data_IF_819195764250
#
_entry.id   IF_819195764250
#
_cell.length_a   1.000
_cell.length_b   1.000
_cell.length_c   1.000
_cell.angle_alpha   90.00
_cell.angle_beta   90.00
_cell.angle_gamma   90.00
#
_symmetry.space_group_name_H-M   'P 1'
#
loop_
_entity.id
_entity.type
_entity.pdbx_description
1 polymer ?
#
# COMPACT_ATOMS: atom_id res chain seq x y z
N UNK A 1 14.61 -0.55 -8.34
CA UNK A 1 13.41 0.03 -8.15
C UNK A 1 13.06 -0.04 -10.45
N UNK A 2 14.13 1.17 -10.57
CA UNK A 2 14.48 1.35 -12.16
C UNK A 2 14.99 0.41 -13.03
N UNK A 3 14.72 -0.46 -12.90
CA UNK A 3 15.09 -2.32 -13.09
C UNK A 3 13.44 -2.56 -14.09
N UNK A 4 12.40 -2.16 -12.87
CA UNK A 4 10.89 -2.63 -13.34
C UNK A 4 10.33 -1.39 -14.03
N UNK A 5 10.64 -0.30 -13.55
CA UNK A 5 9.72 0.79 -13.66
C UNK A 5 11.04 1.80 -13.78
N UNK A 6 11.20 2.49 -15.00
CA UNK A 6 12.55 3.07 -15.42
C UNK A 6 12.39 4.30 -15.16
N UNK A 7 11.57 5.37 -15.16
CA UNK A 7 10.86 6.80 -14.84
C UNK A 7 11.45 6.62 -13.13
N UNK A 8 11.89 5.74 -12.60
CA UNK A 8 12.31 6.01 -10.74
C UNK A 8 13.80 5.82 -11.02
N UNK A 9 14.41 5.92 -12.27
CA UNK A 9 15.90 6.24 -11.83
C UNK A 9 16.10 7.59 -11.66
N UNK A 10 15.25 8.64 -12.04
CA UNK A 10 15.76 9.98 -11.76
C UNK A 10 15.22 10.86 -10.91
N UNK A 11 14.07 10.05 -10.11
CA UNK A 11 13.55 10.49 -8.86
C UNK A 11 14.18 11.27 -7.80
N UNK A 12 13.84 12.52 -7.26
CA UNK A 12 14.15 13.61 -6.62
C UNK A 12 13.95 13.30 -5.32
N UNK A 13 13.97 13.66 -4.02
CA UNK A 13 14.09 14.36 -2.59
C UNK A 13 13.34 14.98 -2.53
N UNK A 14 12.27 15.98 -1.99
CA UNK A 14 11.86 16.95 -1.74
C UNK A 14 12.15 17.26 -0.39
N UNK A 15 13.42 18.18 -0.27
CA UNK A 15 13.57 18.76 1.21
C UNK A 15 13.64 20.39 1.38
N UNK A 16 12.20 20.75 2.54
CA UNK A 16 11.96 21.96 3.28
C UNK A 16 12.64 22.95 3.22
N UNK A 17 12.90 23.94 3.02
CA UNK A 17 13.80 25.10 3.77
C UNK A 17 12.74 26.30 3.96
N UNK A 18 13.49 26.97 4.87
CA UNK A 18 12.64 28.24 5.09
C UNK A 18 13.72 29.91 4.21
N UNK A 19 13.35 30.59 3.70
CA UNK A 19 14.56 31.47 3.21
C UNK A 19 14.01 32.82 4.61
N UNK A 20 14.68 33.73 3.83
CA UNK A 20 15.40 35.03 5.05
C UNK A 20 13.51 35.81 5.54
N UNK A 21 12.51 35.49 4.51
CA UNK A 21 11.69 35.98 4.80
C UNK A 21 10.59 35.47 5.14
N UNK A 22 11.04 33.92 5.36
CA UNK A 22 10.10 32.98 6.59
C UNK A 22 8.71 32.08 5.30
N UNK A 23 9.25 32.73 3.84
CA UNK A 23 8.70 31.31 2.99
C UNK A 23 9.24 30.03 3.45
N UNK A 24 8.31 29.07 3.10
CA UNK A 24 8.62 27.13 2.95
C UNK A 24 9.33 27.25 1.37
N UNK A 25 10.30 26.86 0.84
CA UNK A 25 10.46 26.35 -0.73
C UNK A 25 11.11 25.05 -0.32
N UNK A 26 10.81 24.41 -1.44
CA UNK A 26 10.91 22.88 -1.88
C UNK A 26 12.25 22.69 -2.71
N UNK A 27 13.29 22.68 -2.16
CA UNK A 27 14.73 21.91 -2.34
C UNK A 27 14.37 20.48 -3.30
N UNK A 28 15.35 20.18 -4.43
CA UNK A 28 14.70 18.69 -5.08
C UNK A 28 16.32 18.12 -5.07
N UNK A 29 16.45 17.54 -3.96
CA UNK A 29 18.17 16.70 -4.39
C UNK A 29 17.99 15.47 -4.60
N UNK A 30 18.81 14.86 -4.92
CA UNK A 30 19.34 13.48 -5.31
C UNK A 30 19.23 12.35 -4.15
N UNK A 31 18.07 11.31 -4.46
CA UNK A 31 18.55 10.51 -3.11
C UNK A 31 19.93 10.20 -2.58
N UNK A 32 19.69 9.96 -1.41
CA UNK A 32 21.35 8.86 -1.22
C UNK A 32 21.59 7.70 -1.45
N UNK A 33 20.61 6.97 -1.74
CA UNK A 33 20.57 5.42 -2.49
C UNK A 33 19.53 5.54 -3.03
N UNK A 34 19.48 4.07 -4.32
CA UNK A 34 18.41 3.95 -5.17
C UNK A 34 17.22 3.46 -4.30
N UNK A 35 15.82 3.92 -4.37
CA UNK A 35 14.65 3.09 -3.43
C UNK A 35 14.55 1.58 -4.21
N UNK A 36 14.19 0.75 -3.26
CA UNK A 36 14.52 -0.74 -3.73
C UNK A 36 12.65 -1.56 -3.62
N UNK A 37 12.41 -2.82 -4.01
CA UNK A 37 10.81 -2.97 -3.84
C UNK A 37 10.72 -3.44 -2.26
N UNK A 38 11.90 -3.82 -1.42
CA UNK A 38 11.70 -4.12 0.11
C UNK A 38 11.35 -2.38 0.80
N UNK A 39 11.85 -1.41 0.06
CA UNK A 39 11.53 0.01 0.55
C UNK A 39 9.52 -0.19 0.50
N UNK A 40 9.36 -0.01 -0.94
CA UNK A 40 8.12 -0.14 -1.03
C UNK A 40 7.37 -1.27 -0.19
N UNK A 41 7.52 -2.65 -0.26
CA UNK A 41 6.83 -3.30 0.52
C UNK A 41 6.96 -2.93 2.20
N UNK A 42 8.05 -2.48 2.72
CA UNK A 42 7.59 -1.82 4.27
C UNK A 42 7.43 0.02 4.33
N UNK A 43 6.76 0.57 3.53
CA UNK A 43 6.40 1.69 3.43
C UNK A 43 7.48 3.08 3.45
N UNK A 44 8.94 2.70 3.41
CA UNK A 44 10.32 3.75 3.59
C UNK A 44 10.92 4.02 2.28
N UNK A 45 10.10 3.73 1.18
CA UNK A 45 10.08 4.00 -0.36
C UNK A 45 10.46 5.73 -0.56
N UNK A 46 9.94 6.69 0.67
CA UNK A 46 9.90 8.25 0.11
C UNK A 46 8.26 8.34 -0.32
N UNK A 47 7.87 7.40 -1.03
CA UNK A 47 6.71 7.94 -1.47
C UNK A 47 5.61 8.12 -0.44
N UNK A 48 4.76 9.05 -1.12
CA UNK A 48 3.51 9.39 0.19
C UNK A 48 2.10 9.49 -0.06
N UNK A 49 1.01 10.00 0.55
CA UNK A 49 -0.31 10.50 -0.33
C UNK A 49 -0.15 11.89 0.60
N UNK A 50 -0.77 12.43 -0.32
CA UNK A 50 -1.23 13.53 -0.57
C UNK A 50 -2.22 14.35 0.60
N UNK A 51 -3.13 13.28 1.29
CA UNK A 51 -4.07 13.44 2.02
C UNK A 51 -3.90 13.03 3.31
N UNK A 52 -2.68 12.69 3.49
CA UNK A 52 -2.04 12.59 5.38
C UNK A 52 -1.31 13.60 5.78
N UNK A 53 -1.06 14.00 6.39
CA UNK A 53 -0.48 15.20 6.86
C UNK A 53 0.31 16.33 6.46
N UNK A 54 1.00 17.04 6.64
CA UNK A 54 1.06 18.16 6.00
C UNK A 54 2.46 18.51 5.33
N UNK A 55 3.25 19.21 4.52
CA UNK A 55 4.55 19.19 4.01
C UNK A 55 4.21 20.29 2.71
N UNK A 56 5.68 20.53 1.81
CA UNK A 56 5.79 21.10 0.69
C UNK A 56 5.27 19.61 -0.83
N UNK A 57 6.14 18.02 -0.22
CA UNK A 57 5.63 17.23 -1.14
C UNK A 57 4.31 16.93 -0.53
N UNK A 58 3.34 16.96 0.09
CA UNK A 58 2.48 16.09 0.02
C UNK A 58 1.54 17.14 -0.68
N UNK A 59 1.52 18.74 -0.12
CA UNK A 59 0.90 19.84 -0.79
C UNK A 59 0.89 19.21 -2.73
N UNK A 60 2.10 18.84 -2.98
CA UNK A 60 2.12 18.63 -4.84
C UNK A 60 1.40 17.17 -5.09
N UNK A 61 1.32 16.24 -4.37
CA UNK A 61 0.53 14.96 -3.93
C UNK A 61 -0.67 15.34 -4.59
N UNK A 62 -1.48 16.39 -3.38
CA UNK A 62 -2.38 16.81 -3.38
C UNK A 62 -2.94 17.14 -4.47
N UNK A 63 -2.25 18.06 -5.17
CA UNK A 63 -2.25 19.57 -6.59
C UNK A 63 -2.52 18.58 -7.59
N UNK A 64 -1.60 17.63 -7.70
CA UNK A 64 -1.25 16.91 -8.87
C UNK A 64 -2.84 16.11 -8.50
N UNK A 65 -3.14 15.45 -7.89
CA UNK A 65 -4.77 14.69 -7.34
C UNK A 65 -4.15 13.09 -7.73
N UNK A 66 -2.72 12.84 -7.46
CA UNK A 66 -2.36 11.67 -8.31
C UNK A 66 -2.89 10.52 -7.85
N UNK A 67 -3.50 9.94 -6.49
CA UNK A 67 -4.04 9.25 -6.06
C UNK A 67 -5.78 9.13 -6.56
N UNK A 68 -6.09 10.52 -7.00
CA UNK A 68 -7.57 10.49 -7.85
C UNK A 68 -7.60 9.70 -8.76
N UNK A 69 -7.97 9.08 -8.86
CA UNK A 69 -8.28 7.93 -9.87
C UNK A 69 -8.92 7.42 -10.81
N UNK A 70 -8.56 5.98 -11.01
CA UNK A 70 -9.77 5.66 -11.82
C UNK A 70 -9.59 5.27 -13.52
N UNK A 71 -9.57 6.81 -13.77
CA UNK A 71 -8.65 6.71 -15.54
C UNK A 71 -7.92 6.65 -16.17
N UNK A 72 -6.79 6.11 -15.04
CA UNK A 72 -5.29 6.29 -15.18
C UNK A 72 -4.96 4.74 -15.33
N UNK A 73 -4.07 3.72 -15.90
CA UNK A 73 -3.51 2.56 -15.87
C UNK A 73 -2.50 2.57 -14.33
N UNK A 74 -2.28 1.38 -13.95
CA UNK A 74 -1.31 0.97 -13.16
C UNK A 74 0.27 1.67 -13.61
N UNK A 75 0.57 0.82 -15.00
CA UNK A 75 1.35 1.85 -15.84
C UNK A 75 1.40 3.14 -15.78
N UNK A 76 0.51 3.94 -16.27
CA UNK A 76 0.59 5.40 -16.35
C UNK A 76 0.32 6.36 -14.48
N UNK A 77 -0.29 5.51 -13.52
CA UNK A 77 0.30 5.71 -12.36
C UNK A 77 1.49 6.17 -11.94
N UNK A 78 2.09 4.76 -12.61
CA UNK A 78 3.47 4.54 -11.83
C UNK A 78 4.57 5.66 -12.50
N UNK A 79 4.42 5.37 -13.86
CA UNK A 79 5.25 7.04 -14.36
C UNK A 79 5.13 8.42 -13.83
N UNK A 80 3.79 8.49 -13.71
CA UNK A 80 3.14 9.72 -13.02
C UNK A 80 3.38 9.71 -11.64
N UNK A 81 3.88 9.13 -11.08
CA UNK A 81 3.69 9.39 -9.51
C UNK A 81 5.84 9.03 -9.41
N UNK A 82 6.34 8.37 -10.46
CA UNK A 82 7.96 9.01 -10.81
C UNK A 82 8.39 10.12 -10.66
N UNK A 83 7.65 10.98 -11.49
CA UNK A 83 7.55 12.55 -11.62
C UNK A 83 7.98 13.12 -10.72
N UNK A 84 6.96 12.22 -9.43
CA UNK A 84 6.67 13.10 -8.47
C UNK A 84 8.45 13.35 -7.24
N UNK A 85 8.29 14.65 -6.08
CA UNK A 85 9.56 14.40 -5.49
C UNK A 85 9.14 13.21 -4.13
N UNK A 86 9.91 12.53 -3.81
CA UNK A 86 9.80 11.63 -3.08
C UNK A 86 9.73 12.53 -1.45
N UNK A 87 8.93 12.19 -0.51
CA UNK A 87 8.72 13.51 0.87
C UNK A 87 9.80 12.68 1.73
N UNK A 88 10.50 11.92 1.60
CA UNK A 88 11.64 11.19 2.46
C UNK A 88 12.79 10.53 1.74
N UNK A 89 14.20 9.99 2.50
CA UNK A 89 15.19 9.38 1.65
C UNK A 89 14.53 8.39 1.82
N UNK A 90 15.16 7.57 0.75
CA UNK A 90 14.66 6.09 0.77
C UNK A 90 15.18 5.18 2.09
N UNK A 91 14.70 4.71 2.76
CA UNK A 91 14.78 3.24 4.04
C UNK A 91 14.68 4.84 4.92
N UNK A 92 14.45 6.09 4.94
CA UNK A 92 14.47 6.81 6.55
C UNK A 92 13.53 6.74 7.31
N UNK A 93 12.48 7.00 6.88
CA UNK A 93 11.20 7.02 7.49
C UNK A 93 9.83 6.36 7.00
N UNK A 94 9.47 5.40 7.60
CA UNK A 94 7.68 5.35 7.47
C UNK A 94 7.09 6.24 7.39
N UNK A 95 6.58 6.15 6.35
CA UNK A 95 4.96 7.01 5.93
C UNK A 95 4.33 6.34 4.82
N UNK A 96 2.57 5.71 5.46
CA UNK A 96 2.12 5.68 4.70
C UNK A 96 1.81 6.06 3.43
N UNK A 97 1.65 5.27 2.13
CA UNK A 97 2.12 5.73 0.92
C UNK A 97 1.53 5.00 -0.53
N UNK A 98 1.51 5.23 -1.49
CA UNK A 98 1.21 4.67 -3.13
C UNK A 98 2.32 3.60 -2.95
N UNK A 99 2.98 3.46 -2.04
CA UNK A 99 3.56 1.94 -2.37
C UNK A 99 3.42 0.87 -2.74
N UNK A 100 2.05 0.38 -2.43
CA UNK A 100 1.53 -0.78 -3.05
C UNK A 100 1.00 -0.24 -4.22
N UNK A 101 0.30 0.37 -4.35
CA UNK A 101 0.12 0.49 -5.77
C UNK A 101 1.45 0.47 -6.73
N UNK A 102 2.54 0.76 -6.67
CA UNK A 102 3.52 0.91 -7.19
C UNK A 102 4.02 -0.75 -7.01
N UNK A 103 3.90 -1.42 -6.14
CA UNK A 103 4.19 -2.80 -6.34
C UNK A 103 3.20 -3.50 -7.14
N UNK A 104 2.26 -3.42 -7.41
CA UNK A 104 1.25 -3.80 -8.13
C UNK A 104 2.03 -3.20 -10.06
N UNK A 105 2.50 -2.58 -9.91
CA UNK A 105 3.07 -2.16 -11.35
C UNK A 105 4.21 -3.25 -11.44
N UNK A 106 5.03 -3.13 -10.52
CA UNK A 106 6.46 -4.15 -10.11
C UNK A 106 5.91 -5.59 -10.61
N UNK A 107 4.89 -5.98 -10.26
CA UNK A 107 4.44 -7.22 -10.56
C UNK A 107 3.41 -7.69 -11.77
N UNK A 108 2.94 -6.42 -12.48
CA UNK A 108 2.41 -6.32 -13.86
C UNK A 108 3.78 -6.81 -14.83
N UNK A 109 5.09 -5.66 -14.30
CA UNK A 109 6.25 -6.27 -15.21
C UNK A 109 6.58 -7.04 -14.97
N UNK A 110 7.04 -7.68 -13.77
CA UNK A 110 7.43 -9.04 -13.55
C UNK A 110 6.59 -10.55 -14.19
N UNK A 111 5.73 -10.23 -14.26
CA UNK A 111 4.63 -11.41 -14.38
C UNK A 111 4.53 -11.31 -16.05
N UNK A 112 4.51 -9.98 -16.95
CA UNK A 112 4.14 -10.31 -18.00
C UNK A 112 2.16 -10.47 -18.23
N UNK A 113 1.63 -9.88 -17.20
CA UNK A 113 -0.16 -9.65 -17.22
C UNK A 113 -0.38 -8.93 -16.23
N UNK A 114 -1.72 -8.57 -16.21
CA UNK A 114 -2.02 -7.31 -15.35
C UNK A 114 -1.98 -7.86 -13.59
N UNK A 115 -2.66 -6.76 -12.84
CA UNK A 115 -2.39 -7.14 -11.51
C UNK A 115 -3.40 -8.37 -11.08
N UNK A 116 -4.63 -8.01 -11.60
CA UNK A 116 -5.67 -8.69 -11.44
C UNK A 116 -5.15 -10.47 -11.80
N UNK A 117 -5.14 -10.85 -13.47
CA UNK A 117 -4.72 -11.19 -13.81
C UNK A 117 -4.21 -12.49 -13.14
N UNK A 118 -2.75 -11.98 -12.87
CA UNK A 118 -1.76 -12.16 -12.03
C UNK A 118 -2.45 -12.74 -10.23
N UNK A 119 -2.97 -12.28 -9.81
CA UNK A 119 -3.39 -12.43 -8.87
C UNK A 119 -4.68 -13.62 -8.65
N UNK A 120 -4.93 -13.52 -9.94
CA UNK A 120 -6.67 -14.13 -9.73
C UNK A 120 -5.98 -15.37 -9.95
N UNK A 121 -4.89 -15.77 -11.00
CA UNK A 121 -4.08 -17.30 -11.15
C UNK A 121 -3.31 -17.63 -10.04
N UNK A 122 -2.99 -17.02 -9.86
CA UNK A 122 -1.94 -17.74 -8.49
C UNK A 122 -2.31 -17.31 -6.98
N UNK A 123 -3.10 -16.79 -6.61
CA UNK A 123 -4.00 -16.45 -5.14
C UNK A 123 -5.10 -16.36 -5.21
N UNK A 124 -5.95 -16.07 -6.17
CA UNK A 124 -7.55 -15.77 -5.83
C UNK A 124 -8.19 -17.04 -6.07
N UNK A 125 -8.22 -17.59 -7.58
CA UNK A 125 -8.69 -18.74 -7.59
C UNK A 125 -7.88 -20.05 -6.92
N UNK A 126 -6.82 -20.08 -7.16
CA UNK A 126 -6.59 -21.53 -6.31
C UNK A 126 -6.78 -21.54 -4.21
N UNK A 127 -7.31 -20.14 -4.41
CA UNK A 127 -7.65 -20.12 -2.42
C UNK A 127 -9.60 -20.12 -2.73
N UNK A 128 -9.83 -20.33 -3.84
CA UNK A 128 -11.34 -20.41 -3.95
C UNK A 128 -11.71 -19.06 -3.56
N UNK A 129 -11.27 -17.63 -3.69
CA UNK A 129 -11.87 -16.52 -3.07
C UNK A 129 -12.73 -15.88 -4.68
N UNK A 130 -13.81 -16.63 -4.68
CA UNK A 130 -14.62 -16.64 -5.98
C UNK A 130 -15.49 -14.91 -6.18
N UNK A 131 -15.46 -14.39 -5.17
CA UNK A 131 -15.96 -12.86 -4.93
C UNK A 131 -15.03 -11.59 -4.65
N UNK A 132 -13.35 -11.90 -4.54
CA UNK A 132 -12.76 -11.26 -4.73
C UNK A 132 -12.06 -10.74 -6.41
N UNK A 133 -12.14 -9.27 -6.65
CA UNK A 133 -11.83 -8.69 -7.84
C UNK A 133 -11.82 -7.11 -7.53
N UNK A 134 -11.34 -6.55 -8.35
CA UNK A 134 -11.04 -4.97 -8.42
C UNK A 134 -12.54 -4.37 -9.24
N UNK A 135 -13.68 -5.44 -9.56
CA UNK A 135 -14.56 -4.82 -9.56
C UNK A 135 -15.48 -6.19 -9.60
N UNK A 136 -17.45 -5.80 -9.65
CA UNK A 136 -18.38 -7.05 -9.53
C UNK A 136 -18.81 -6.87 -11.21
N UNK A 137 -18.75 -7.23 -12.05
CA UNK A 137 -19.75 -7.23 -13.22
C UNK A 137 -21.01 -7.73 -13.57
N UNK A 138 -20.94 -9.06 -12.05
CA UNK A 138 -22.26 -9.80 -12.34
C UNK A 138 -23.34 -9.06 -11.28
N UNK A 139 -24.50 -8.92 -12.77
CA UNK A 139 -25.36 -8.38 -11.78
C UNK A 139 -25.97 -8.86 -10.35
N UNK A 140 -26.02 -10.41 -10.19
CA UNK A 140 -26.49 -10.90 -9.27
C UNK A 140 -25.73 -10.99 -7.87
N UNK A 141 -24.53 -10.67 -8.12
CA UNK A 141 -23.42 -10.50 -7.20
C UNK A 141 -23.99 -9.18 -6.93
N UNK A 142 -23.50 -7.99 -7.90
CA UNK A 142 -23.68 -6.53 -7.33
C UNK A 142 -25.01 -6.38 -6.28
N UNK A 143 -26.01 -7.08 -6.10
CA UNK A 143 -27.22 -7.10 -5.54
C UNK A 143 -26.89 -7.35 -4.17
N UNK A 144 -25.22 -8.22 -3.68
CA UNK A 144 -24.88 -8.38 -2.95
C UNK A 144 -23.67 -6.96 -1.96
N UNK A 145 -23.46 -6.53 -2.68
CA UNK A 145 -22.54 -5.21 -2.43
C UNK A 145 -22.99 -4.53 -1.46
N UNK A 146 -22.54 -4.47 -0.12
CA UNK A 146 -22.32 -4.30 1.10
C UNK A 146 -22.70 -2.28 0.60
N UNK A 147 -23.49 -1.41 1.00
CA UNK A 147 -23.70 -0.03 0.30
C UNK A 147 -23.42 0.95 1.80
N UNK A 148 -22.38 1.66 1.59
CA UNK A 148 -22.27 2.76 3.12
C UNK A 148 -23.58 3.53 3.55
N UNK A 149 -23.58 3.71 4.84
CA UNK A 149 -25.05 4.28 5.41
C UNK A 149 -25.38 5.61 4.73
N UNK A 150 -26.27 6.07 4.03
CA UNK A 150 -26.88 7.46 2.94
C UNK A 150 -25.60 8.19 4.36
N UNK A 151 -25.41 9.18 4.13
CA UNK A 151 -25.00 10.56 5.01
C UNK A 151 -23.95 9.97 6.43
N UNK A 152 -23.61 8.68 6.83
CA UNK A 152 -22.76 8.18 7.35
C UNK A 152 -21.87 9.40 8.00
N UNK A 153 -21.01 10.00 8.81
CA UNK A 153 -20.44 10.81 9.04
C UNK A 153 -19.30 10.20 10.33
N UNK A 154 -19.93 9.24 10.81
CA UNK A 154 -19.14 8.69 12.13
C UNK A 154 -17.22 8.48 12.30
N UNK A 155 -16.60 8.10 10.60
CA UNK A 155 -15.45 8.23 11.05
C UNK A 155 -15.45 9.52 10.39
N UNK A 156 -15.61 10.62 10.20
CA UNK A 156 -15.47 11.69 10.11
C UNK A 156 -14.82 12.22 8.90
N UNK A 157 -14.99 11.23 7.65
CA UNK A 157 -14.26 11.31 6.31
C UNK A 157 -15.72 11.24 5.13
N UNK A 158 -16.12 12.28 4.63
CA UNK A 158 -16.87 11.95 2.73
C UNK A 158 -15.88 11.63 1.96
N UNK A 159 -14.76 10.67 2.55
CA UNK A 159 -14.44 10.02 1.40
C UNK A 159 -15.50 9.68 0.42
N UNK A 160 -14.96 9.63 -1.27
CA UNK A 160 -16.44 9.57 -2.44
C UNK A 160 -15.86 7.65 -2.11
N UNK A 161 -16.75 6.71 -1.83
CA UNK A 161 -16.82 5.64 -1.91
C UNK A 161 -16.73 5.09 -3.09
N UNK A 162 -15.31 4.49 -3.48
CA UNK A 162 -15.24 3.76 -5.00
C UNK A 162 -16.89 2.72 -5.33
N UNK A 163 -17.15 2.84 -5.97
CA UNK A 163 -18.27 2.02 -6.54
C UNK A 163 -17.40 0.74 -7.39
N UNK A 164 -17.68 -0.03 -6.67
CA UNK A 164 -17.01 -1.24 -7.11
C UNK A 164 -17.56 -2.05 -8.53
N UNK A 165 -18.97 -1.72 -8.77
CA UNK A 165 -19.90 -1.83 -10.29
C UNK A 165 -19.12 -1.34 -11.62
N UNK A 166 -18.12 -0.02 -11.17
CA UNK A 166 -18.02 0.40 -12.05
C UNK A 166 -16.25 -0.24 -12.68
N UNK A 167 -15.83 -0.46 -13.95
CA UNK A 167 -14.79 -0.66 -14.14
C UNK A 167 -13.44 0.45 -14.22
N UNK A 168 -12.69 0.00 -13.67
CA UNK A 168 -11.65 0.97 -13.57
C UNK A 168 -10.36 0.74 -14.03
N UNK A 169 -10.19 1.49 -14.80
CA UNK A 169 -8.43 0.99 -15.33
C UNK A 169 -7.31 0.64 -14.01
N UNK A 170 -7.40 1.41 -13.43
CA UNK A 170 -5.94 1.37 -12.24
C UNK A 170 -6.80 -0.15 -11.35
N UNK A 171 -5.75 -1.32 -11.44
CA UNK A 171 -6.00 -2.05 -10.73
C UNK A 171 -5.08 -1.70 -9.61
N UNK A 172 -5.44 -1.08 -8.55
CA UNK A 172 -4.64 -0.42 -7.22
C UNK A 172 -4.42 -1.74 -6.44
N UNK A 173 -2.89 -1.82 -5.92
CA UNK A 173 -2.76 -2.60 -5.15
C UNK A 173 -2.91 -1.94 -3.76
N UNK A 174 -2.56 -0.85 -3.66
CA UNK A 174 -2.94 -0.41 -2.52
C UNK A 174 -4.17 -0.28 -1.52
N UNK A 175 -5.20 -0.52 -2.30
CA UNK A 175 -6.83 -0.81 -1.84
C UNK A 175 -7.82 -0.73 -2.98
N UNK A 176 -7.65 -1.42 -3.93
CA UNK A 176 -8.63 -1.74 -5.01
C UNK A 176 -9.50 -2.70 -5.10
N UNK A 177 -8.90 -3.66 -4.53
CA UNK A 177 -9.58 -4.90 -4.16
C UNK A 177 -11.03 -5.13 -3.13
N UNK A 178 -12.35 -5.44 -3.71
CA UNK A 178 -13.30 -5.50 -3.29
C UNK A 178 -13.81 -7.14 -2.92
N UNK A 179 -13.95 -7.86 -1.81
CA UNK A 179 -13.97 -8.84 -1.33
C UNK A 179 -15.20 -9.21 -0.35
N UNK A 180 -15.12 -10.60 0.14
CA UNK A 180 -16.32 -10.90 0.79
C UNK A 180 -15.71 -11.49 2.07
N UNK A 181 -16.59 -11.58 3.22
CA UNK A 181 -15.87 -12.06 4.69
C UNK A 181 -15.21 -13.35 4.66
N UNK A 182 -15.92 -14.22 3.70
CA UNK A 182 -15.55 -15.59 3.55
C UNK A 182 -14.30 -15.78 2.93
N UNK A 183 -14.19 -14.85 1.64
CA UNK A 183 -13.26 -15.38 1.00
C UNK A 183 -11.80 -14.48 2.02
N UNK A 184 -12.09 -13.10 2.50
CA UNK A 184 -10.44 -12.90 3.35
C UNK A 184 -10.70 -13.31 4.14
N UNK A 185 -11.24 -14.73 4.90
CA UNK A 185 -11.32 -15.28 5.64
C UNK A 185 -9.86 -17.01 5.14
N UNK A 186 -10.48 -17.37 3.48
CA UNK A 186 -9.64 -18.49 3.56
C UNK A 186 -7.64 -17.79 3.12
N UNK A 187 -7.92 -16.37 2.59
CA UNK A 187 -6.72 -16.15 2.53
C UNK A 187 -5.87 -15.83 4.09
N UNK A 188 -6.65 -15.42 5.20
CA UNK A 188 -6.39 -15.57 6.79
C UNK A 188 -5.82 -17.02 7.43
N UNK A 189 -6.75 -17.62 6.83
CA UNK A 189 -6.49 -19.34 7.27
C UNK A 189 -5.41 -19.52 6.22
N UNK A 190 -4.88 -19.52 5.33
CA UNK A 190 -3.98 -20.05 4.71
C UNK A 190 -2.50 -19.05 5.32
N UNK A 191 -2.14 -17.97 5.90
CA UNK A 191 -1.54 -16.98 6.30
C UNK A 191 -1.05 -18.04 7.91
N UNK A 192 -2.61 -18.66 8.61
CA UNK A 192 -2.81 -18.72 9.98
C UNK A 192 -2.08 -20.02 9.78
N UNK A 193 -2.10 -21.18 8.75
CA UNK A 193 -1.46 -22.22 8.59
C UNK A 193 -0.32 -22.32 8.24
N UNK A 194 0.42 -20.98 8.29
CA UNK A 194 1.56 -21.03 7.60
C UNK A 194 2.15 -21.59 6.27
N UNK A 195 1.15 -20.63 5.40
CA UNK A 195 1.12 -20.70 3.94
C UNK A 195 0.40 -21.65 3.55
N UNK A 196 -0.36 -22.30 3.65
CA UNK A 196 -1.32 -23.67 3.62
C UNK A 196 -2.28 -23.37 3.58
N UNK A 197 -3.31 -23.84 2.30
CA UNK A 197 -4.29 -23.99 2.64
C UNK A 197 -4.97 -25.51 2.00
N UNK A 198 -6.56 -25.94 2.28
CA UNK A 198 -6.38 -27.67 1.71
C UNK A 198 -5.55 -27.99 0.92
N UNK A 199 -4.81 -28.06 1.78
CA UNK A 199 -3.49 -28.92 1.23
C UNK A 199 -2.55 -28.63 0.13
N UNK A 200 -2.92 -27.70 -0.12
CA UNK A 200 -1.98 -26.52 -1.39
C UNK A 200 -1.13 -25.14 -0.80
N UNK A 201 0.02 -25.41 -1.07
CA UNK A 201 1.30 -24.61 -0.50
C UNK A 201 1.19 -23.36 -1.10
N UNK A 202 0.82 -22.35 -0.84
CA UNK A 202 0.95 -20.73 -1.34
C UNK A 202 2.48 -20.20 -0.90
N UNK A 203 2.77 -20.08 -0.01
CA UNK A 203 4.25 -20.04 1.04
C UNK A 203 4.77 -20.80 1.75
N UNK A 204 6.27 -20.72 2.14
CA UNK A 204 6.96 -21.52 2.60
C UNK A 204 6.55 -21.00 4.02
N UNK A 205 6.76 -21.79 4.84
CA UNK A 205 6.83 -21.22 6.17
C UNK A 205 7.87 -20.08 6.84
N UNK A 206 8.85 -20.78 5.88
CA UNK A 206 9.71 -19.36 5.91
C UNK A 206 10.10 -18.19 5.71
N UNK A 207 9.21 -18.07 4.43
CA UNK A 207 8.70 -16.73 3.77
C UNK A 207 7.85 -16.04 4.44
N UNK A 208 7.06 -16.63 4.81
CA UNK A 208 5.74 -16.18 6.11
C UNK A 208 6.50 -16.07 7.30
N UNK A 209 7.09 -16.53 7.68
CA UNK A 209 8.00 -15.96 9.06
C UNK A 209 9.14 -14.67 8.30
N UNK A 210 9.65 -14.85 7.66
CA UNK A 210 10.18 -13.20 7.20
C UNK A 210 9.55 -12.17 6.94
N UNK A 211 8.12 -12.43 6.08
CA UNK A 211 6.99 -11.28 5.82
C UNK A 211 6.22 -10.80 6.87
N UNK A 212 6.00 -11.61 8.40
CA UNK A 212 5.35 -11.07 9.73
C UNK A 212 6.41 -10.57 10.43
N UNK A 213 8.18 -11.09 10.13
CA UNK A 213 9.14 -10.37 11.04
C UNK A 213 8.73 -8.40 11.10
N UNK A 214 9.00 -7.99 11.76
CA UNK A 214 9.76 -6.41 11.96
C UNK A 214 10.99 -6.20 11.12
N UNK A 215 10.69 -5.13 10.13
CA UNK A 215 11.65 -4.95 9.15
C UNK A 215 12.13 -3.46 9.17
N UNK A 216 11.75 -2.24 10.29
CA UNK A 216 11.97 -1.82 10.66
C UNK A 216 13.43 -1.14 11.80
N UNK A 217 14.51 -0.77 11.22
CA UNK A 217 15.94 -0.86 12.34
C UNK A 217 15.25 0.41 12.95
N UNK A 218 15.62 0.25 14.26
CA UNK A 218 15.40 1.63 14.77
C UNK A 218 16.57 2.90 14.11
N UNK A 219 17.13 2.86 13.20
CA UNK A 219 17.69 4.10 12.59
C UNK A 219 15.96 4.95 11.63
N UNK A 220 14.59 4.13 11.58
CA UNK A 220 13.59 4.55 10.70
C UNK A 220 12.93 5.08 11.83
N UNK A 221 12.88 6.61 11.15
CA UNK A 221 11.84 7.17 11.56
C UNK A 221 10.35 7.04 11.24
N UNK A 222 9.98 7.06 12.32
CA UNK A 222 8.52 7.02 12.67
C UNK A 222 7.37 7.92 12.56
N UNK A 223 6.17 8.36 11.61
CA UNK A 223 6.00 9.91 11.79
C UNK A 223 4.95 9.82 12.96
N UNK A 224 4.53 10.83 13.21
CA UNK A 224 3.12 11.16 13.79
C UNK A 224 2.40 10.45 13.22
N UNK A 225 1.85 9.96 12.69
CA UNK A 225 1.30 8.85 11.30
C UNK A 225 1.34 7.90 11.71
N UNK A 226 2.27 6.96 12.05
CA UNK A 226 2.51 5.41 12.12
C UNK A 226 1.54 5.00 12.86
N UNK A 227 0.48 4.90 11.57
CA UNK A 227 -1.01 3.98 11.49
C UNK A 227 -0.59 2.39 12.29
N UNK A 228 0.14 1.66 12.35
CA UNK A 228 0.49 0.56 13.53
C UNK A 228 0.42 1.23 14.61
N UNK A 229 1.14 2.05 14.91
CA UNK A 229 0.87 3.10 16.18
C UNK A 229 2.10 2.15 17.55
N UNK A 230 1.74 2.38 18.91
CA UNK A 230 3.06 1.89 19.55
C UNK A 230 3.16 0.75 19.91
N UNK A 231 4.00 -0.20 20.53
CA UNK A 231 3.96 -1.40 20.23
C UNK A 231 4.53 -2.26 18.95
N UNK A 232 4.21 -1.66 17.98
CA UNK A 232 3.87 -2.13 16.43
C UNK A 232 5.67 -1.98 15.58
N UNK A 233 6.07 -2.74 14.90
CA UNK A 233 7.06 -2.84 14.08
C UNK A 233 5.94 -2.64 12.75
N UNK A 234 7.20 -2.77 11.22
CA UNK A 234 6.21 -3.18 9.89
C UNK A 234 6.96 -4.01 9.38
N UNK A 235 6.13 -5.25 9.30
CA UNK A 235 6.62 -6.61 8.05
C UNK A 235 6.72 -5.90 6.87
N UNK A 236 6.57 -7.06 5.86
CA UNK A 236 6.28 -6.74 4.16
C UNK A 236 4.97 -6.65 3.87
N UNK A 237 4.40 -5.52 4.54
CA UNK A 237 2.77 -5.29 4.13
C UNK A 237 1.67 -5.46 5.32
N UNK A 238 2.63 -5.81 6.42
CA UNK A 238 1.88 -6.33 7.63
C UNK A 238 2.33 -5.40 9.28
N UNK A 239 1.47 -4.82 9.44
CA UNK A 239 1.64 -4.52 10.82
C UNK A 239 2.44 -5.53 12.07
N UNK A 240 3.40 -5.74 12.56
CA UNK A 240 3.60 -6.60 13.57
C UNK A 240 4.12 -6.07 14.74
N UNK A 241 2.99 -6.82 15.93
CA UNK A 241 3.73 -6.47 17.40
C UNK A 241 4.91 -6.69 17.72
N UNK A 242 5.44 -5.96 18.20
CA UNK A 242 6.69 -6.13 18.48
C UNK A 242 6.49 -6.02 20.76
N UNK A 243 6.15 -5.18 20.95
CA UNK A 243 5.92 -5.12 22.22
C UNK A 243 4.65 -4.69 23.06
N UNK A 244 3.83 -5.68 23.09
CA UNK A 244 2.20 -5.69 24.21
C UNK A 244 1.90 -5.24 24.81
N UNK A 245 2.88 -4.63 25.42
CA UNK A 245 2.85 -3.74 26.94
C UNK A 245 2.78 -2.16 26.56
N UNK A 246 3.00 -1.77 25.25
CA UNK A 246 3.03 -0.41 24.81
C UNK A 246 1.75 -0.42 23.97
N UNK A 247 0.89 -1.10 23.64
CA UNK A 247 -0.09 -1.30 22.78
C UNK A 247 -1.27 -0.94 23.14
N UNK A 248 -2.39 -0.17 22.67
CA UNK A 248 -3.64 0.25 23.07
C UNK A 248 -4.33 -0.61 23.54
N UNK A 249 -4.20 -2.32 22.95
CA UNK A 249 -5.13 -3.30 23.39
C UNK A 249 -4.42 -4.25 23.64
N UNK A 250 -5.22 -5.56 24.49
CA UNK A 250 -4.02 -6.33 24.54
C UNK A 250 -4.18 -7.64 23.58
N UNK A 251 -3.29 -7.96 23.19
CA UNK A 251 -3.06 -8.85 22.25
C UNK A 251 -1.25 -9.70 22.46
N UNK A 252 -1.61 -11.11 21.75
CA UNK A 252 0.05 -11.80 21.63
C UNK A 252 1.28 -11.01 20.71
N UNK A 253 2.02 -11.50 21.30
CA UNK A 253 3.23 -10.52 20.35
C UNK A 253 3.35 -11.26 19.28
N UNK A 254 4.30 -11.16 18.40
CA UNK A 254 3.92 -11.65 16.61
C UNK A 254 2.55 -11.79 15.92
N UNK A 255 1.88 -11.27 16.54
CA UNK A 255 0.58 -10.58 15.98
C UNK A 255 0.46 -10.04 14.57
N UNK A 256 -0.11 -9.79 13.80
CA UNK A 256 -0.21 -9.38 12.76
C UNK A 256 -1.10 -8.99 11.88
N UNK A 257 -1.32 -7.80 11.05
CA UNK A 257 -2.75 -7.32 10.30
C UNK A 257 -2.18 -6.42 9.17
#
# INVERSE_FOLDING_TARGET
MARYIPAFANVKVGVEKTDAQGNKLLDLVAPRRAMTVHDLLRHTSGLTYGFFGDGLVKKAYQEDNISAGGKQTVAEFADRIAQMPLAYQPGSTWDYSNSTDVLGRVIEVASGQSLFAHLKARLLAPLGMTDTSFYVSDPVRQARIAEPWPDDRSIGVNAPVFDPRQVMPMESGGGGLVSSAPDYARFLLMLRNGGQLDGKRYLSPATLAFMTTDHLSPAVIKTPLFLPGPGYGFGLGFAVRTSPGEAAYPASPGEYY
#
